data_IF_150275788205
#
_entry.id   IF_150275788205
#
_cell.length_a   1.000
_cell.length_b   1.000
_cell.length_c   1.000
_cell.angle_alpha   90.00
_cell.angle_beta   90.00
_cell.angle_gamma   90.00
#
_symmetry.space_group_name_H-M   'P 1'
#
loop_
_entity.id
_entity.type
_entity.pdbx_description
1 polymer ?
#
# COMPACT_ATOMS: atom_id res chain seq x y z
N UNK A 1 13.09 -32.52 18.87
CA UNK A 1 14.19 -31.65 18.48
C UNK A 1 13.88 -31.05 17.44
N UNK A 2 12.65 -30.36 17.12
CA UNK A 2 12.01 -29.79 15.47
C UNK A 2 11.06 -28.70 15.96
N UNK A 3 12.74 -27.81 15.99
CA UNK A 3 12.39 -26.34 16.05
C UNK A 3 11.78 -25.47 14.96
N UNK A 4 10.44 -25.69 14.99
CA UNK A 4 9.68 -25.04 13.67
C UNK A 4 10.16 -23.54 14.09
N UNK A 5 10.87 -22.86 12.80
CA UNK A 5 11.06 -22.02 12.83
C UNK A 5 9.99 -20.93 12.28
N UNK A 6 9.48 -19.85 13.39
CA UNK A 6 8.85 -18.96 13.49
C UNK A 6 8.71 -18.30 12.02
N UNK A 7 8.77 -19.00 10.54
CA UNK A 7 8.32 -17.81 9.41
C UNK A 7 7.69 -16.56 9.82
N UNK A 8 8.55 -16.02 9.99
CA UNK A 8 8.03 -14.38 9.83
C UNK A 8 7.11 -14.07 8.87
N UNK A 9 5.65 -14.14 8.78
CA UNK A 9 5.37 -14.04 8.06
C UNK A 9 4.61 -12.69 7.94
N UNK A 10 4.79 -11.61 6.88
CA UNK A 10 4.35 -10.21 6.99
C UNK A 10 3.60 -9.95 5.73
N UNK A 11 1.92 -9.24 6.31
CA UNK A 11 1.14 -9.24 5.55
C UNK A 11 1.26 -8.33 4.52
N UNK A 12 0.74 -8.12 3.33
CA UNK A 12 0.85 -7.40 2.27
C UNK A 12 -0.10 -7.48 1.34
N UNK A 13 -0.73 -6.27 0.49
CA UNK A 13 -1.42 -5.79 -0.11
C UNK A 13 -0.92 -5.59 -2.08
N UNK A 14 -1.20 -5.95 -2.62
CA UNK A 14 -1.41 -5.69 -4.06
C UNK A 14 -2.05 -5.12 -4.81
N UNK A 15 -2.08 -3.93 -5.52
CA UNK A 15 -2.85 -3.33 -6.14
C UNK A 15 -2.58 -3.18 -7.95
N UNK A 16 -3.74 -3.33 -8.91
CA UNK A 16 -3.07 -3.65 -9.97
C UNK A 16 -3.63 -1.77 -10.16
N UNK A 17 -3.00 -0.96 -10.93
CA UNK A 17 -3.00 0.19 -11.80
C UNK A 17 -3.70 0.39 -12.78
N UNK A 18 -4.80 1.01 -13.22
CA UNK A 18 -4.97 1.37 -14.44
C UNK A 18 -3.90 2.31 -14.74
N UNK A 19 -3.25 2.08 -15.71
CA UNK A 19 -2.38 3.09 -16.80
C UNK A 19 -2.91 4.15 -17.31
N UNK A 20 -4.69 4.16 -17.43
CA UNK A 20 -5.09 4.97 -18.34
C UNK A 20 -5.87 5.89 -17.44
N UNK A 21 -6.09 5.10 -15.83
CA UNK A 21 -6.98 6.44 -15.26
C UNK A 21 -6.51 6.65 -13.71
N UNK A 22 -5.35 5.93 -13.12
CA UNK A 22 -4.41 6.01 -11.98
C UNK A 22 -5.75 4.83 -10.71
N UNK A 23 -6.00 4.66 -11.46
CA UNK A 23 -7.26 3.94 -10.05
C UNK A 23 -6.87 2.56 -10.10
N UNK A 24 -7.07 1.82 -8.74
CA UNK A 24 -7.23 0.56 -8.93
C UNK A 24 -7.66 -0.12 -9.61
N UNK A 25 -7.34 -1.46 -10.75
CA UNK A 25 -8.61 -1.89 -10.78
C UNK A 25 -8.70 -3.68 -10.25
N UNK A 26 -7.69 -4.16 -9.12
CA UNK A 26 -7.92 -4.94 -8.66
C UNK A 26 -7.04 -4.68 -7.51
N UNK A 27 -7.40 -5.39 -6.32
CA UNK A 27 -6.73 -5.56 -4.98
C UNK A 27 -6.37 -6.95 -4.70
N UNK A 28 -5.39 -7.45 -4.58
CA UNK A 28 -5.17 -8.88 -3.69
C UNK A 28 -4.69 -8.68 -2.05
N UNK A 29 -4.58 -9.34 -1.16
CA UNK A 29 -4.35 -9.39 0.23
C UNK A 29 -3.69 -10.55 0.67
N UNK A 30 -2.36 -10.68 1.02
CA UNK A 30 -1.72 -11.74 1.12
C UNK A 30 -1.68 -11.58 2.77
N UNK A 31 -1.48 -12.95 3.53
CA UNK A 31 -1.90 -12.22 5.18
C UNK A 31 -0.79 -14.04 5.57
N UNK A 32 -0.71 -14.52 5.07
CA UNK A 32 -0.02 -16.16 5.25
C UNK A 32 1.17 -16.45 4.51
N UNK A 33 1.95 -15.96 3.47
CA UNK A 33 2.44 -16.37 2.28
C UNK A 33 3.88 -15.52 2.44
N UNK A 34 4.86 -16.45 2.16
CA UNK A 34 6.50 -15.92 2.18
C UNK A 34 6.83 -16.04 0.51
N UNK A 35 5.93 -16.75 -0.35
CA UNK A 35 6.46 -16.36 -1.81
C UNK A 35 5.07 -15.72 -2.17
N UNK A 36 4.85 -14.63 -3.60
CA UNK A 36 3.65 -15.13 -4.31
C UNK A 36 4.56 -14.56 -5.82
N UNK A 37 3.71 -15.43 -6.81
CA UNK A 37 4.09 -15.10 -8.11
C UNK A 37 3.22 -14.44 -8.92
N UNK A 38 3.51 -13.87 -10.11
CA UNK A 38 2.88 -12.99 -11.08
C UNK A 38 3.26 -13.13 -12.67
N UNK A 39 2.05 -13.51 -13.50
CA UNK A 39 2.35 -13.73 -14.91
C UNK A 39 1.45 -14.06 -15.71
N UNK A 40 1.88 -14.25 -16.45
CA UNK A 40 0.22 -14.47 -17.48
C UNK A 40 -0.41 -16.01 -17.49
N UNK A 41 0.43 -17.18 -17.17
CA UNK A 41 0.37 -18.57 -16.55
C UNK A 41 -0.96 -18.28 -15.34
N UNK A 42 -2.06 -18.80 -15.49
CA UNK A 42 -2.90 -18.96 -14.41
C UNK A 42 -2.33 -19.55 -13.68
N UNK A 43 -0.95 -20.36 -13.19
CA UNK A 43 -0.89 -21.68 -12.11
C UNK A 43 0.18 -20.13 -11.43
N UNK A 44 0.02 -19.07 -11.52
CA UNK A 44 0.52 -18.15 -10.83
C UNK A 44 -0.59 -18.00 -9.62
N UNK A 45 -0.05 -17.04 -8.75
CA UNK A 45 -0.89 -16.46 -7.60
C UNK A 45 -1.99 -15.17 -7.84
N UNK A 46 -1.07 -14.65 -9.00
CA UNK A 46 -1.88 -13.90 -9.62
C UNK A 46 -1.66 -13.68 -11.31
N UNK A 47 -2.85 -13.96 -11.71
CA UNK A 47 -2.51 -14.40 -13.58
C UNK A 47 -3.27 -13.13 -13.91
N UNK A 48 -2.81 -12.95 -15.15
CA UNK A 48 -3.08 -11.47 -15.74
C UNK A 48 -2.96 -12.11 -17.24
N UNK A 49 -4.01 -11.68 -18.25
CA UNK A 49 -4.61 -11.81 -19.53
C UNK A 49 -3.72 -10.96 -20.05
N UNK A 50 -2.39 -10.69 -20.06
CA UNK A 50 -1.78 -9.43 -20.98
C UNK A 50 -0.55 -10.06 -21.78
N UNK A 51 -0.50 -9.93 -22.78
CA UNK A 51 0.20 -10.42 -23.88
C UNK A 51 1.64 -9.43 -23.53
N UNK A 52 1.94 -8.81 -22.91
CA UNK A 52 3.20 -8.02 -22.94
C UNK A 52 4.06 -8.60 -21.27
N UNK A 53 3.11 -9.48 -20.29
CA UNK A 53 3.36 -10.12 -19.48
C UNK A 53 3.80 -11.60 -19.58
N UNK A 54 5.20 -11.85 -19.19
CA UNK A 54 5.50 -13.62 -19.41
C UNK A 54 4.75 -14.16 -18.62
N UNK A 55 4.81 -15.66 -19.07
CA UNK A 55 4.50 -16.72 -18.30
C UNK A 55 4.04 -16.77 -16.64
N UNK A 56 5.28 -16.66 -16.32
CA UNK A 56 5.94 -16.61 -14.52
C UNK A 56 6.74 -15.07 -15.57
N UNK A 57 6.33 -13.64 -14.35
CA UNK A 57 7.02 -12.65 -14.62
C UNK A 57 7.88 -12.01 -13.51
N UNK A 58 6.78 -11.79 -12.47
CA UNK A 58 7.94 -11.35 -11.13
C UNK A 58 7.43 -12.75 -10.29
N UNK A 59 8.16 -12.77 -9.02
CA UNK A 59 7.98 -13.58 -8.23
C UNK A 59 8.45 -12.08 -7.08
N UNK A 60 7.37 -12.31 -5.83
CA UNK A 60 7.38 -11.28 -4.73
C UNK A 60 8.12 -12.52 -3.56
N UNK A 61 9.07 -12.20 -2.88
CA UNK A 61 9.63 -13.30 -1.24
C UNK A 61 10.01 -12.36 -0.61
N UNK A 62 9.83 -12.85 0.21
CA UNK A 62 10.17 -12.15 1.64
C UNK A 62 11.34 -13.29 2.32
N UNK A 63 12.32 -12.09 2.36
CA UNK A 63 13.41 -12.22 2.59
C UNK A 63 14.34 -11.52 3.82
N UNK A 64 15.00 -12.26 4.99
CA UNK A 64 14.74 -11.36 6.22
C UNK A 64 14.19 -10.59 6.55
N UNK A 65 13.08 -10.66 6.51
CA UNK A 65 12.41 -9.67 7.64
C UNK A 65 11.48 -8.66 6.06
N UNK A 66 11.83 -8.78 5.05
CA UNK A 66 11.59 -7.44 3.83
C UNK A 66 11.04 -8.22 2.96
N UNK A 67 9.73 -7.75 2.03
CA UNK A 67 9.67 -8.34 0.80
C UNK A 67 10.56 -7.38 -0.56
N UNK A 68 10.74 -8.88 -1.56
CA UNK A 68 12.01 -8.48 -2.25
C UNK A 68 11.09 -8.84 -3.97
N UNK A 69 10.97 -7.97 -5.02
CA UNK A 69 10.49 -8.25 -6.24
C UNK A 69 11.87 -8.99 -6.72
N UNK A 70 11.71 -9.89 -7.79
CA UNK A 70 12.35 -10.66 -8.26
C UNK A 70 11.92 -10.85 -10.17
N UNK A 71 13.12 -10.25 -11.03
CA UNK A 71 12.09 -10.50 -11.95
C UNK A 71 12.70 -11.61 -13.50
N UNK A 72 11.92 -12.34 -13.00
CA UNK A 72 11.64 -13.21 -13.97
C UNK A 72 11.65 -13.42 -15.63
N UNK A 73 10.92 -12.76 -16.14
CA UNK A 73 9.85 -12.27 -17.09
C UNK A 73 11.02 -11.63 -17.92
N UNK A 74 10.72 -11.88 -19.29
CA UNK A 74 11.92 -11.45 -20.58
C UNK A 74 11.87 -9.82 -20.66
N UNK A 75 10.64 -9.16 -20.26
CA UNK A 75 10.81 -7.90 -20.40
C UNK A 75 11.17 -6.81 -19.63
N UNK A 76 11.26 -7.48 -18.02
CA UNK A 76 12.34 -7.11 -17.38
C UNK A 76 11.13 -6.68 -16.44
N UNK A 77 11.86 -5.89 -15.04
CA UNK A 77 10.22 -5.39 -14.55
C UNK A 77 11.31 -4.10 -13.95
N UNK A 78 10.19 -3.10 -13.92
CA UNK A 78 10.93 -1.92 -13.82
C UNK A 78 9.88 -1.09 -12.38
N UNK A 79 11.02 -0.86 -11.44
CA UNK A 79 10.51 -0.44 -10.29
C UNK A 79 10.86 1.03 -9.91
N UNK A 80 10.45 2.20 -9.59
CA UNK A 80 10.48 3.54 -9.39
C UNK A 80 11.41 4.16 -11.24
N UNK A 81 10.97 3.66 -12.07
CA UNK A 81 11.30 4.01 -13.57
C UNK A 81 13.19 3.01 -13.51
N UNK A 82 13.99 2.64 -12.63
CA UNK A 82 14.47 1.59 -13.47
C UNK A 82 14.39 0.18 -13.69
N UNK A 83 14.77 -0.53 -14.64
CA UNK A 83 14.41 -1.88 -14.23
C UNK A 83 15.62 -2.93 -13.24
N UNK A 84 14.96 -3.70 -12.60
CA UNK A 84 15.23 -4.53 -11.77
C UNK A 84 15.32 -5.88 -11.77
N UNK A 85 16.72 -6.63 -11.35
CA UNK A 85 16.81 -7.63 -11.48
C UNK A 85 15.75 -8.63 -10.04
N UNK A 86 16.85 -8.31 -9.05
CA UNK A 86 16.16 -8.35 -7.58
C UNK A 86 16.32 -6.70 -6.50
N UNK A 87 15.46 -7.23 -5.94
CA UNK A 87 15.61 -5.32 -5.41
C UNK A 87 14.17 -5.59 -4.31
N UNK A 88 14.61 -4.83 -3.20
CA UNK A 88 13.63 -4.54 -2.01
C UNK A 88 12.43 -3.76 -2.11
N UNK A 89 11.32 -4.12 -1.80
CA UNK A 89 9.99 -3.06 -2.30
C UNK A 89 10.12 -2.38 -0.83
N UNK A 90 9.76 -1.40 -0.79
CA UNK A 90 9.81 -0.36 -0.22
C UNK A 90 7.68 -0.45 0.26
N UNK A 91 7.12 0.43 1.51
CA UNK A 91 6.21 0.55 1.22
C UNK A 91 5.23 1.15 0.17
N UNK A 92 4.38 1.23 -0.11
CA UNK A 92 3.59 1.74 -1.00
C UNK A 92 4.62 1.80 -2.64
N UNK A 93 5.61 0.96 -2.74
CA UNK A 93 6.53 0.92 -3.99
C UNK A 93 5.62 0.52 -5.15
N UNK A 94 5.96 1.25 -6.51
CA UNK A 94 5.16 0.77 -7.51
C UNK A 94 5.83 0.17 -8.71
N UNK A 95 5.67 -1.35 -9.07
CA UNK A 95 6.53 -1.86 -10.24
C UNK A 95 5.63 -1.87 -11.18
N UNK A 96 6.11 -2.24 -12.19
CA UNK A 96 5.91 -2.58 -13.47
C UNK A 96 6.17 -3.76 -14.50
N UNK A 97 5.48 -4.34 -14.96
CA UNK A 97 5.84 -5.62 -15.51
C UNK A 97 6.53 -5.83 -17.41
N UNK A 98 7.39 -4.85 -17.11
CA UNK A 98 7.94 -4.40 -18.47
C UNK A 98 7.49 -3.25 -18.66
N UNK A 99 8.26 -2.24 -19.67
CA UNK A 99 8.04 -0.87 -19.95
C UNK A 99 6.46 -0.69 -20.86
N UNK A 100 5.75 -1.62 -20.96
CA UNK A 100 4.38 -1.45 -21.62
C UNK A 100 3.56 -1.82 -20.85
N UNK A 101 3.87 -2.15 -19.43
CA UNK A 101 3.01 -3.61 -18.80
C UNK A 101 2.29 -3.07 -17.56
N UNK A 102 1.87 -3.56 -17.20
CA UNK A 102 0.56 -3.32 -16.01
C UNK A 102 1.07 -2.81 -14.90
N UNK A 103 0.99 -1.99 -14.20
CA UNK A 103 1.86 -1.98 -12.99
C UNK A 103 0.91 -1.93 -11.46
N UNK A 104 1.89 -2.62 -10.44
CA UNK A 104 1.33 -2.79 -8.97
C UNK A 104 1.83 -1.67 -8.05
N UNK A 105 0.99 -1.23 -7.31
CA UNK A 105 1.52 -0.90 -5.89
C UNK A 105 1.64 -1.84 -4.95
N UNK A 106 2.48 -1.79 -4.42
CA UNK A 106 2.87 -2.82 -3.46
C UNK A 106 2.52 -1.66 -2.20
N UNK A 107 2.21 -2.61 -0.97
CA UNK A 107 1.85 -1.91 0.32
C UNK A 107 2.10 -3.24 1.64
N UNK A 108 2.84 -2.82 2.53
CA UNK A 108 2.91 -3.64 3.49
C UNK A 108 2.27 -3.14 4.73
N UNK A 109 1.58 -4.14 5.46
CA UNK A 109 0.79 -3.52 6.22
C UNK A 109 1.60 -3.65 7.81
N UNK A 110 3.04 -4.14 7.55
CA UNK A 110 4.22 -3.74 8.58
C UNK A 110 4.29 -2.52 9.36
N UNK A 111 3.93 -2.65 10.38
CA UNK A 111 4.32 -1.07 11.22
C UNK A 111 6.28 -1.57 11.12
N UNK A 112 7.15 -0.90 10.61
CA UNK A 112 8.22 -1.21 10.59
C UNK A 112 9.19 -0.27 9.60
N UNK A 113 9.25 1.15 10.63
CA UNK A 113 10.50 1.92 10.66
C UNK A 113 11.07 1.83 9.42
N UNK A 114 10.60 2.98 8.32
CA UNK A 114 11.34 3.70 7.31
C UNK A 114 12.53 4.42 8.21
N UNK A 115 13.56 4.24 9.20
CA UNK A 115 14.87 4.77 9.76
C UNK A 115 15.72 4.83 8.55
N UNK A 116 16.10 6.74 8.80
CA UNK A 116 17.30 6.54 8.20
C UNK A 116 18.21 6.32 7.11
N UNK A 117 17.88 6.62 5.96
CA UNK A 117 19.14 7.45 4.81
C UNK A 117 18.64 8.71 3.93
N UNK A 118 18.56 9.53 4.86
CA UNK A 118 19.41 10.71 4.58
C UNK A 118 19.12 12.01 5.56
N UNK A 119 19.79 12.12 7.05
CA UNK A 119 19.55 13.53 7.38
C UNK A 119 19.86 13.44 8.70
N UNK A 120 21.50 13.75 9.18
CA UNK A 120 22.19 13.73 10.05
C UNK A 120 21.85 14.81 11.38
N UNK A 121 20.95 15.65 11.34
CA UNK A 121 20.44 16.28 12.33
C UNK A 121 18.77 16.42 12.49
N UNK A 122 17.92 15.84 13.13
CA UNK A 122 16.31 15.84 13.17
C UNK A 122 16.24 15.69 15.10
N UNK A 123 16.40 16.69 16.02
CA UNK A 123 15.65 15.94 17.04
C UNK A 123 14.75 14.66 17.21
N UNK A 124 15.10 13.97 18.75
CA UNK A 124 14.07 12.43 18.75
C UNK A 124 13.07 13.66 19.16
N UNK A 125 11.91 15.03 19.35
CA UNK A 125 10.66 15.12 19.25
C UNK A 125 9.75 15.18 18.07
N UNK A 126 10.41 14.53 17.10
CA UNK A 126 9.33 14.94 15.92
C UNK A 126 8.49 13.53 15.77
N UNK A 127 8.84 12.16 16.49
CA UNK A 127 8.67 11.09 16.28
C UNK A 127 6.64 11.12 17.37
N UNK A 128 6.89 12.35 17.84
CA UNK A 128 5.31 12.53 18.80
C UNK A 128 4.46 13.05 17.70
N UNK A 129 4.86 13.26 16.53
CA UNK A 129 3.92 14.28 15.33
C UNK A 129 2.99 13.00 14.31
N UNK A 130 3.13 11.59 14.40
CA UNK A 130 2.74 10.90 13.31
C UNK A 130 1.64 8.97 14.07
N UNK A 131 1.74 9.64 15.47
CA UNK A 131 0.17 9.04 16.06
C UNK A 131 -0.89 9.34 15.67
N UNK A 132 -1.83 9.18 14.84
CA UNK A 132 -3.27 9.37 14.84
C UNK A 132 -3.49 8.45 15.85
N UNK A 133 -3.89 9.62 16.60
CA UNK A 133 -4.99 8.96 17.43
C UNK A 133 -6.42 8.91 17.08
N UNK A 134 -6.30 7.16 17.53
CA UNK A 134 -8.00 7.16 16.75
C UNK A 134 -8.98 7.29 17.57
N UNK A 135 -8.46 7.92 18.89
CA UNK A 135 -9.26 8.69 19.58
C UNK A 135 -10.26 9.96 19.41
N UNK A 136 -9.19 10.57 18.35
CA UNK A 136 -9.78 12.14 18.27
C UNK A 136 -10.54 12.37 16.97
N UNK A 137 -11.14 11.12 16.10
CA UNK A 137 -12.34 11.31 15.42
C UNK A 137 -13.72 11.52 16.03
N UNK A 138 -13.70 11.23 17.27
CA UNK A 138 -15.10 11.79 17.37
C UNK A 138 -14.97 12.68 18.40
N UNK A 139 -14.06 13.63 18.82
CA UNK A 139 -13.77 15.01 19.44
C UNK A 139 -14.34 16.37 18.46
N UNK A 140 -13.85 15.88 17.28
CA UNK A 140 -13.62 16.97 16.16
C UNK A 140 -15.01 17.12 15.34
N UNK A 141 -15.84 16.17 15.38
CA UNK A 141 -16.85 16.29 14.84
C UNK A 141 -18.30 16.64 15.67
N UNK A 142 -17.44 17.02 16.91
CA UNK A 142 -18.48 17.96 18.15
C UNK A 142 -18.53 18.59 18.39
N UNK A 143 -17.40 19.79 18.03
CA UNK A 143 -16.90 21.41 17.76
C UNK A 143 -16.98 21.71 16.18
N UNK A 144 -17.75 21.27 15.81
CA UNK A 144 -18.11 22.33 14.38
C UNK A 144 -19.92 22.58 14.85
N UNK A 145 -20.21 22.16 16.03
CA UNK A 145 -21.42 22.23 16.86
C UNK A 145 -21.53 23.48 17.33
N UNK A 146 -20.53 24.66 17.53
CA UNK A 146 -20.52 25.59 18.39
C UNK A 146 -20.25 26.95 17.53
N UNK A 147 -20.49 26.56 16.22
CA UNK A 147 -20.54 27.98 15.41
C UNK A 147 -21.90 28.64 15.42
N UNK A 148 -21.83 29.82 16.15
CA UNK A 148 -22.75 30.92 16.13
C UNK A 148 -23.91 30.75 15.17
N UNK A 149 -23.26 30.28 13.77
CA UNK A 149 -24.17 30.73 12.48
C UNK A 149 -24.90 28.97 12.98
N UNK A 150 -24.81 27.87 13.43
CA UNK A 150 -25.88 26.91 13.65
C UNK A 150 -26.97 27.11 14.57
N UNK A 151 -26.93 28.34 15.52
CA UNK A 151 -27.58 28.13 16.69
C UNK A 151 -29.24 29.33 15.86
N UNK A 152 -28.28 30.22 14.83
CA UNK A 152 -29.11 31.25 14.50
C UNK A 152 -29.90 30.76 12.94
N UNK A 153 -29.34 29.35 12.41
CA UNK A 153 -30.35 28.74 11.35
C UNK A 153 -31.35 27.93 12.06
N UNK A 154 -31.23 27.06 13.42
CA UNK A 154 -32.04 27.09 14.42
C UNK A 154 -33.23 27.80 14.67
N UNK A 155 -32.98 28.95 15.14
CA UNK A 155 -33.74 29.73 15.49
C UNK A 155 -35.01 30.56 14.44
N UNK A 156 -34.15 30.35 13.06
CA UNK A 156 -34.97 30.82 11.79
C UNK A 156 -36.00 30.06 11.65
N UNK A 157 -35.26 28.37 11.32
CA UNK A 157 -36.82 27.55 11.01
C UNK A 157 -37.75 27.71 12.30
N UNK A 158 -37.08 27.73 13.48
CA UNK A 158 -38.74 27.65 14.30
C UNK A 158 -39.43 28.75 14.34
N UNK A 159 -38.86 30.26 14.00
CA UNK A 159 -39.74 31.43 13.28
C UNK A 159 -40.89 30.55 12.73
N UNK A 160 -40.84 30.18 11.54
CA UNK A 160 -41.65 30.02 10.64
C UNK A 160 -42.75 28.78 10.57
N UNK A 161 -42.62 28.09 11.66
CA UNK A 161 -43.62 27.37 12.29
C UNK A 161 -44.95 27.53 13.02
N UNK A 162 -45.20 28.69 13.55
CA UNK A 162 -45.83 29.47 14.24
C UNK A 162 -46.49 30.44 13.50
N UNK A 163 -46.60 30.28 12.10
CA UNK A 163 -47.63 31.01 11.27
C UNK A 163 -47.99 30.17 10.50
#
# INVERSE_FOLDING_TARGET
MGNKTNEVVIPFTLKLLDSSRGHAIQTWNFNDCSRVTIGRAAENDISLADPQVSRVHVELVLRDGHWSVVSLGRNGTVLDGAMVSDEILHDHAVFQLGPNGPSFQFSTTSESVSSLQTLNEIDPIALDFLMVDEGQLEEDVKNIADTEVFRELQERARKMKDK
#
